data_IF_080379636869
#
_entry.id   IF_080379636869
#
_cell.length_a   1.000
_cell.length_b   1.000
_cell.length_c   1.000
_cell.angle_alpha   90.00
_cell.angle_beta   90.00
_cell.angle_gamma   90.00
#
_symmetry.space_group_name_H-M   'P 1'
#
loop_
_entity.id
_entity.type
_entity.pdbx_description
1 polymer ?
#
# COMPACT_ATOMS: atom_id res chain seq x y z
N UNK A 1 -10.72 5.53 -6.00
CA UNK A 1 -11.05 6.39 -5.25
C UNK A 1 -10.41 7.69 -4.85
N UNK A 2 -10.44 8.86 -4.85
CA UNK A 2 -9.21 10.14 -4.31
C UNK A 2 -8.51 9.75 -3.19
N UNK A 3 -8.87 8.44 -2.47
CA UNK A 3 -7.89 8.52 -1.08
C UNK A 3 -7.35 6.68 -1.20
N UNK A 4 -7.10 6.08 -2.69
CA UNK A 4 -6.84 4.55 -2.68
C UNK A 4 -5.28 5.13 -3.53
N UNK A 5 -4.53 4.47 -3.33
CA UNK A 5 -3.31 4.33 -3.31
C UNK A 5 -2.40 2.68 -3.82
N UNK A 6 -1.79 2.78 -4.93
CA UNK A 6 -1.26 2.01 -5.52
C UNK A 6 0.31 1.90 -5.61
N UNK A 7 1.10 0.83 -4.94
CA UNK A 7 2.76 0.44 -5.33
C UNK A 7 2.88 -0.53 -5.73
N UNK A 8 3.75 -0.60 -7.00
CA UNK A 8 4.36 -1.31 -7.28
C UNK A 8 5.64 -1.74 -6.93
N UNK A 9 6.25 -2.95 -6.58
CA UNK A 9 7.35 -3.28 -6.36
C UNK A 9 7.60 -4.14 -7.66
N UNK A 10 8.90 -4.39 -8.15
CA UNK A 10 9.76 -5.14 -9.63
C UNK A 10 10.71 -5.11 -8.66
N UNK A 11 11.58 -6.75 -8.59
CA UNK A 11 12.70 -7.10 -7.96
C UNK A 11 13.02 -8.49 -7.37
N UNK A 12 13.68 -9.16 -6.89
CA UNK A 12 13.91 -10.37 -6.52
C UNK A 12 13.22 -9.91 -4.87
N UNK A 13 12.65 -9.29 -4.72
CA UNK A 13 11.89 -8.70 -3.01
C UNK A 13 11.20 -10.26 -2.68
N UNK A 14 12.02 -10.40 -1.48
CA UNK A 14 11.09 -11.67 -0.63
C UNK A 14 9.59 -11.16 -0.48
N UNK A 15 8.91 -11.78 -0.01
CA UNK A 15 7.56 -11.49 0.91
C UNK A 15 7.74 -10.66 2.25
N UNK A 16 8.98 -11.23 2.54
CA UNK A 16 9.11 -10.24 4.09
C UNK A 16 9.59 -9.09 3.70
N UNK A 17 10.20 -8.75 2.55
CA UNK A 17 10.66 -7.38 2.43
C UNK A 17 9.45 -6.58 1.75
N UNK A 18 8.25 -7.47 1.27
CA UNK A 18 7.22 -6.61 1.07
C UNK A 18 6.61 -6.36 2.19
N UNK A 19 6.49 -7.24 3.03
CA UNK A 19 5.87 -6.73 4.11
C UNK A 19 6.60 -5.68 5.15
N UNK A 20 7.60 -5.32 5.15
CA UNK A 20 8.65 -4.50 5.88
C UNK A 20 8.20 -2.95 5.45
N UNK A 21 7.79 -3.36 3.62
CA UNK A 21 7.65 -1.92 2.72
C UNK A 21 6.46 -1.37 3.50
N UNK A 22 5.43 -2.85 3.51
CA UNK A 22 3.70 -2.34 4.08
C UNK A 22 3.83 -1.29 5.45
N UNK A 23 4.47 -2.44 6.33
CA UNK A 23 4.96 -1.98 7.75
C UNK A 23 5.21 -0.42 7.56
N UNK A 24 6.42 0.19 7.09
CA UNK A 24 7.12 1.35 6.60
C UNK A 24 5.70 2.39 6.24
N UNK A 25 5.19 2.39 5.43
CA UNK A 25 3.81 2.89 4.83
C UNK A 25 3.31 3.51 5.64
N UNK A 26 2.45 2.21 6.39
CA UNK A 26 1.64 2.46 7.48
C UNK A 26 1.79 2.96 9.04
N UNK A 27 2.99 2.86 9.24
CA UNK A 27 3.75 3.85 10.52
C UNK A 27 3.64 5.33 9.73
N UNK A 28 3.97 5.29 8.78
CA UNK A 28 4.36 6.93 7.88
C UNK A 28 2.82 7.53 7.98
N UNK A 29 1.63 6.57 7.55
CA UNK A 29 0.72 7.35 7.16
C UNK A 29 -0.41 7.18 9.08
N UNK A 30 0.76 6.79 10.16
CA UNK A 30 -0.05 6.76 11.65
C UNK A 30 0.37 8.27 12.06
N UNK A 31 1.20 8.39 11.49
CA UNK A 31 2.17 9.85 11.98
C UNK A 31 0.76 10.91 11.90
N UNK A 32 0.62 11.78 12.71
CA UNK A 32 -0.35 12.77 12.94
C UNK A 32 0.12 13.77 12.25
N UNK A 33 -0.66 15.04 10.94
CA UNK A 33 -0.66 16.04 10.74
C UNK A 33 -1.16 17.13 10.70
N UNK A 34 -0.66 18.18 10.97
CA UNK A 34 -1.57 20.00 10.95
C UNK A 34 -2.25 20.13 10.10
N UNK A 35 -3.32 20.18 9.94
CA UNK A 35 -3.77 21.07 9.38
C UNK A 35 -4.65 21.74 9.65
N UNK A 36 -4.92 23.48 9.54
CA UNK A 36 -5.73 24.40 9.95
C UNK A 36 -6.27 24.73 11.43
N UNK A 37 -4.76 24.37 12.19
CA UNK A 37 -4.69 24.23 13.69
C UNK A 37 -5.29 23.13 14.26
N UNK A 38 -5.85 22.16 13.80
CA UNK A 38 -6.15 20.88 13.86
C UNK A 38 -5.39 19.96 13.82
N UNK A 39 -4.63 18.70 14.16
CA UNK A 39 -4.31 17.77 14.37
C UNK A 39 -5.64 16.45 13.79
N UNK A 40 -4.48 15.78 12.36
CA UNK A 40 -5.50 14.77 12.16
C UNK A 40 -4.68 13.58 11.65
N UNK A 41 -5.35 12.61 12.05
CA UNK A 41 -4.24 11.30 11.78
C UNK A 41 -5.38 10.21 11.25
N UNK A 42 -4.92 9.85 10.30
CA UNK A 42 -5.46 8.78 9.19
C UNK A 42 -5.23 7.63 9.75
N UNK A 43 -5.65 6.38 9.51
CA UNK A 43 -5.60 5.10 9.67
C UNK A 43 -6.09 4.45 7.87
N UNK A 44 -4.53 3.79 7.81
CA UNK A 44 -5.03 2.79 6.36
C UNK A 44 -4.75 1.49 6.30
N UNK A 45 -5.86 0.65 5.80
CA UNK A 45 -5.52 -1.11 4.98
C UNK A 45 -4.16 -0.91 3.68
N UNK A 46 -3.66 -1.57 3.97
CA UNK A 46 -2.92 -2.25 2.61
C UNK A 46 -2.96 -3.82 2.59
N UNK A 47 -3.67 -4.21 1.16
CA UNK A 47 -3.51 -5.53 0.73
C UNK A 47 -2.53 -5.52 -0.55
N UNK A 48 -2.03 -6.69 -0.05
CA UNK A 48 -0.71 -7.81 -1.21
C UNK A 48 -0.97 -8.52 -1.48
N UNK A 49 -0.39 -8.24 -3.14
CA UNK A 49 -0.79 -9.15 -3.99
C UNK A 49 1.16 -9.69 -4.82
N UNK A 50 1.30 -11.01 -4.66
CA UNK A 50 2.40 -11.08 -4.97
C UNK A 50 2.24 -12.08 -6.52
N UNK A 51 2.90 -12.12 -7.12
CA UNK A 51 2.86 -12.62 -8.23
C UNK A 51 3.84 -12.65 -9.89
N UNK A 52 4.23 -13.45 -10.88
CA UNK A 52 5.22 -13.09 -11.59
C UNK A 52 4.65 -11.97 -12.61
N UNK A 53 5.37 -11.32 -13.15
CA UNK A 53 5.28 -10.06 -13.86
C UNK A 53 4.44 -10.33 -15.46
N UNK A 54 3.32 -9.74 -15.63
CA UNK A 54 2.43 -10.00 -16.72
C UNK A 54 1.87 -11.38 -17.04
N UNK A 55 1.70 -12.31 -15.91
CA UNK A 55 0.33 -12.92 -15.97
C UNK A 55 -0.79 -12.28 -15.54
N UNK A 56 -1.05 -11.37 -14.76
CA UNK A 56 -1.71 -10.73 -14.28
C UNK A 56 -2.03 -9.18 -15.01
N UNK A 57 -3.04 -8.79 -15.77
CA UNK A 57 -3.59 -7.80 -15.95
C UNK A 57 -3.47 -6.79 -14.99
N UNK A 58 -3.36 -5.26 -14.80
CA UNK A 58 -3.01 -4.07 -13.95
C UNK A 58 -4.38 -4.66 -12.76
N UNK A 59 -5.61 -4.44 -14.04
CA UNK A 59 -7.13 -4.56 -13.12
C UNK A 59 -7.49 -5.81 -12.17
N UNK A 60 -6.92 -6.96 -12.64
CA UNK A 60 -6.98 -8.29 -11.71
C UNK A 60 -5.94 -8.43 -10.83
N UNK A 61 -4.82 -7.65 -10.52
CA UNK A 61 -3.77 -6.97 -9.88
C UNK A 61 -4.70 -6.13 -8.40
N UNK A 62 -4.89 -5.38 -9.15
CA UNK A 62 -5.77 -4.51 -7.97
C UNK A 62 -7.07 -4.65 -7.76
N UNK A 63 -8.32 -5.94 -7.95
CA UNK A 63 -8.91 -6.33 -7.46
C UNK A 63 -8.47 -7.17 -6.67
N UNK A 64 -7.59 -7.77 -6.66
CA UNK A 64 -7.16 -8.88 -5.41
C UNK A 64 -6.39 -8.19 -4.60
N UNK A 65 -5.86 -6.86 -4.71
CA UNK A 65 -5.50 -6.02 -3.11
C UNK A 65 -6.91 -5.17 -2.53
N UNK A 66 -7.78 -5.33 -3.37
CA UNK A 66 -8.93 -4.38 -2.75
C UNK A 66 -10.05 -5.51 -2.03
N UNK A 67 -10.19 -6.87 -1.39
CA UNK A 67 -11.12 -7.10 -0.74
C UNK A 67 -10.01 -7.43 0.94
#
# INVERSE_FOLDING_TARGET
GGDEFVALTTGPDTAEEVHELAGRILNALATPIRLDGRELSVRGSIGIVEGPSGERSAAEVLRSADI
#
